data_IF_139535499044
#
_entry.id   IF_139535499044
#
_cell.length_a   1.000
_cell.length_b   1.000
_cell.length_c   1.000
_cell.angle_alpha   90.00
_cell.angle_beta   90.00
_cell.angle_gamma   90.00
#
_symmetry.space_group_name_H-M   'P 1'
#
loop_
_entity.id
_entity.type
_entity.pdbx_description
1 polymer ?
#
# COMPACT_ATOMS: atom_id res chain seq x y z
N UNK A 1 19.54 12.66 4.72
CA UNK A 1 19.01 12.10 4.22
C UNK A 1 18.55 11.24 4.16
N UNK A 2 18.00 11.30 3.86
CA UNK A 2 17.49 9.96 3.42
C UNK A 2 18.37 10.11 3.14
N UNK A 3 18.12 9.26 2.39
CA UNK A 3 18.19 8.73 1.92
C UNK A 3 17.62 8.00 1.28
N UNK A 4 16.50 8.01 1.10
CA UNK A 4 15.12 7.50 0.53
C UNK A 4 16.05 6.94 -0.13
N UNK A 5 15.86 6.85 -1.06
CA UNK A 5 16.31 6.34 -2.14
C UNK A 5 17.55 5.40 -2.36
N UNK A 6 18.17 5.36 -1.46
CA UNK A 6 19.09 5.07 -1.84
C UNK A 6 18.81 3.50 -1.69
N UNK A 7 18.41 3.07 -1.76
CA UNK A 7 18.65 1.70 -1.47
C UNK A 7 17.69 0.80 -1.20
N UNK A 8 17.16 0.29 -0.80
CA UNK A 8 17.12 -1.05 -0.70
C UNK A 8 15.80 -0.98 -0.02
N UNK A 9 14.63 -1.00 -1.49
CA UNK A 9 13.20 -0.51 -1.03
C UNK A 9 13.28 -2.04 -0.44
N UNK A 10 11.85 -2.52 0.76
CA UNK A 10 11.68 -4.13 0.69
C UNK A 10 10.24 -4.31 -0.12
N UNK A 11 10.09 -5.03 -1.21
CA UNK A 11 9.17 -5.45 -1.68
C UNK A 11 8.22 -6.05 -0.97
N UNK A 12 7.08 -6.39 -0.53
CA UNK A 12 6.21 -7.78 -0.59
C UNK A 12 5.24 -7.79 -1.77
N UNK A 13 4.54 -8.79 -1.41
CA UNK A 13 3.37 -9.57 -2.39
C UNK A 13 2.04 -9.29 -1.48
N UNK A 14 1.40 -8.21 -1.89
CA UNK A 14 -0.21 -8.49 -1.00
C UNK A 14 -0.87 -9.29 -1.61
N UNK A 15 -1.57 -9.55 -0.86
CA UNK A 15 -3.15 -10.86 -1.13
C UNK A 15 -3.58 -10.60 -0.40
N UNK A 16 -3.82 -9.59 0.19
CA UNK A 16 -5.29 -9.15 0.12
C UNK A 16 -5.58 -8.21 1.53
N UNK A 17 -6.42 -7.67 2.14
CA UNK A 17 -6.03 -6.09 2.93
C UNK A 17 -7.66 -6.21 3.59
N UNK A 18 -7.56 -5.61 4.64
CA UNK A 18 -8.75 -5.30 5.63
C UNK A 18 -9.08 -4.11 6.12
N UNK A 19 -9.73 -3.47 6.22
CA UNK A 19 -9.79 -2.20 7.08
C UNK A 19 -10.42 -2.35 8.18
N UNK A 20 -9.57 -1.97 9.32
CA UNK A 20 -9.78 -2.29 11.07
C UNK A 20 -10.37 -0.43 11.95
N UNK A 21 -11.14 -0.52 12.33
CA UNK A 21 -11.81 0.91 13.15
C UNK A 21 -11.78 0.26 14.20
N UNK A 22 -10.88 1.25 14.93
CA UNK A 22 -10.91 1.40 16.68
C UNK A 22 -12.12 2.04 17.84
N UNK A 23 -12.31 1.54 18.34
CA UNK A 23 -13.31 2.43 19.05
C UNK A 23 -12.67 3.78 19.40
N UNK A 24 -11.40 3.79 19.76
CA UNK A 24 -10.70 5.37 19.95
C UNK A 24 -10.58 6.34 18.84
N UNK A 25 -11.45 5.41 17.65
CA UNK A 25 -11.12 6.23 16.48
C UNK A 25 -10.15 5.94 15.55
N UNK A 26 -9.39 5.26 15.53
CA UNK A 26 -7.83 5.11 15.20
C UNK A 26 -8.47 4.22 14.23
N UNK A 27 -7.57 4.00 12.85
CA UNK A 27 -8.01 3.30 11.32
C UNK A 27 -6.58 3.00 10.95
N UNK A 28 -6.85 1.19 10.38
CA UNK A 28 -5.67 0.90 10.35
C UNK A 28 -6.26 0.35 8.62
N UNK A 29 -5.40 -0.28 8.32
CA UNK A 29 -5.46 -1.02 7.25
C UNK A 29 -4.55 -2.35 7.08
N UNK A 30 -4.85 -3.32 7.54
CA UNK A 30 -3.98 -4.68 7.63
C UNK A 30 -3.96 -5.41 5.81
N UNK A 31 -2.48 -5.68 5.86
CA UNK A 31 -2.18 -6.49 4.66
C UNK A 31 -1.47 -7.68 4.98
N UNK A 32 -2.45 -8.47 4.40
CA UNK A 32 -2.00 -9.86 4.41
C UNK A 32 -0.48 -10.05 3.23
N UNK A 33 0.42 -10.55 3.54
CA UNK A 33 1.39 -10.56 2.61
C UNK A 33 2.21 -11.54 2.23
N UNK A 34 2.87 -12.26 1.16
CA UNK A 34 3.35 -13.20 0.90
C UNK A 34 4.76 -13.26 1.72
N UNK A 35 5.46 -12.73 2.14
CA UNK A 35 6.54 -12.61 2.65
C UNK A 35 6.50 -12.30 3.82
N UNK A 36 5.77 -11.42 4.53
CA UNK A 36 5.82 -10.87 5.82
C UNK A 36 5.00 -11.34 6.76
N UNK A 37 3.50 -12.12 6.19
CA UNK A 37 2.50 -11.98 6.73
C UNK A 37 1.45 -11.04 6.70
N UNK A 38 1.39 -10.88 7.78
CA UNK A 38 -0.02 -9.83 8.55
C UNK A 38 0.78 -8.53 8.88
N UNK A 39 0.29 -7.40 8.33
CA UNK A 39 1.00 -6.39 8.66
C UNK A 39 -0.17 -4.96 8.38
N UNK A 40 0.21 -4.24 9.55
CA UNK A 40 -0.97 -3.61 10.09
C UNK A 40 -0.61 -2.20 9.49
N UNK A 41 -0.99 -1.22 9.32
CA UNK A 41 -0.66 0.38 9.10
C UNK A 41 -1.71 0.90 9.59
N UNK A 42 -1.11 2.00 10.28
CA UNK A 42 -2.52 3.19 10.84
C UNK A 42 -2.41 3.90 9.76
N UNK A 43 -3.81 4.40 9.50
CA UNK A 43 -3.57 5.71 8.29
C UNK A 43 -4.54 6.91 8.95
N UNK A 44 -4.52 8.17 8.72
CA UNK A 44 -5.47 9.39 8.62
C UNK A 44 -6.16 9.46 7.23
N UNK A 45 -6.73 10.48 7.02
CA UNK A 45 -7.90 10.73 5.80
C UNK A 45 -6.59 11.44 4.86
N UNK A 46 -5.64 12.10 5.16
CA UNK A 46 -4.37 12.34 4.33
C UNK A 46 -3.96 11.03 3.52
N UNK A 47 -3.26 9.86 4.48
CA UNK A 47 -2.67 8.53 3.90
C UNK A 47 -3.67 7.78 3.10
N UNK A 48 -5.16 8.09 3.34
CA UNK A 48 -6.18 7.66 2.92
C UNK A 48 -6.09 7.87 1.08
N UNK A 49 -6.16 8.92 1.54
CA UNK A 49 -6.78 10.38 -0.27
C UNK A 49 -5.04 9.86 -0.75
N UNK A 50 -4.12 9.44 0.10
CA UNK A 50 -2.43 9.27 -1.62
C UNK A 50 -2.72 7.99 -1.52
N UNK A 51 -2.51 7.42 -1.14
CA UNK A 51 -3.05 5.37 -1.24
C UNK A 51 -4.12 5.31 -2.20
N UNK A 52 -5.44 6.07 -2.25
CA UNK A 52 -6.51 5.82 -3.06
C UNK A 52 -6.11 6.50 -4.52
N UNK A 53 -5.38 7.48 -4.41
CA UNK A 53 -4.83 8.20 -6.14
C UNK A 53 -3.69 7.31 -6.34
N UNK A 54 -2.64 6.63 -5.84
CA UNK A 54 -1.32 5.59 -6.18
C UNK A 54 -2.30 4.38 -6.78
N UNK A 55 -3.43 3.87 -5.75
CA UNK A 55 -3.88 2.54 -6.27
C UNK A 55 -4.73 2.78 -7.62
N UNK A 56 -5.46 3.47 -7.95
CA UNK A 56 -5.90 4.20 -9.07
C UNK A 56 -4.67 4.23 -10.25
N UNK A 57 -3.60 4.84 -9.97
CA UNK A 57 -2.40 4.15 -10.88
C UNK A 57 -2.25 3.85 -10.96
N UNK A 58 -1.67 2.60 -9.73
CA UNK A 58 -1.24 1.26 -10.54
C UNK A 58 -2.57 0.30 -11.33
N UNK A 59 -3.48 0.42 -10.92
CA UNK A 59 -4.46 0.10 -11.51
C UNK A 59 -4.01 0.52 -13.39
N UNK A 60 -4.03 1.49 -13.82
CA UNK A 60 -3.90 2.11 -14.87
C UNK A 60 -2.65 1.41 -15.70
N UNK A 61 -1.40 0.85 -14.58
CA UNK A 61 -0.37 0.41 -14.85
C UNK A 61 -0.49 -1.15 -15.61
N UNK A 62 -1.39 -1.96 -15.13
CA UNK A 62 -1.97 -3.09 -14.79
C UNK A 62 -2.62 -3.38 -16.44
N UNK A 63 -3.51 -2.16 -16.44
CA UNK A 63 -4.53 -2.50 -17.85
C UNK A 63 -3.59 -2.03 -19.15
N UNK A 64 -2.61 -1.15 -18.86
CA UNK A 64 -2.01 -1.05 -20.03
C UNK A 64 -1.50 -2.00 -20.48
N UNK A 65 -1.25 -2.19 -21.35
CA UNK A 65 -0.31 -3.11 -22.29
C UNK A 65 1.00 -3.11 -22.50
N UNK A 66 1.53 -2.92 -21.92
CA UNK A 66 2.83 -2.57 -22.33
C UNK A 66 3.18 -3.08 -22.70
N UNK A 67 3.66 -3.29 -22.65
CA UNK A 67 4.35 -3.07 -23.67
C UNK A 67 5.35 -3.04 -24.13
N UNK A 68 4.85 -2.79 -24.58
CA UNK A 68 5.46 -2.60 -25.19
C UNK A 68 5.31 -2.07 -25.70
N UNK A 69 5.68 -2.25 -25.43
CA UNK A 69 5.89 -2.31 -26.15
C UNK A 69 6.16 -1.33 -26.18
#
# INVERSE_FOLDING_TARGET
MPQFGTSEQTTVTVLGSQALGRPDGRVSIRLLTKELGSIAFEVDQRAIDALRGDLLKAEQFLRQPTGKA
#
